data_IF_335559429033
#
_entry.id   IF_335559429033
#
_cell.length_a   1.000
_cell.length_b   1.000
_cell.length_c   1.000
_cell.angle_alpha   90.00
_cell.angle_beta   90.00
_cell.angle_gamma   90.00
#
_symmetry.space_group_name_H-M   'P 1'
#
loop_
_entity.id
_entity.type
_entity.pdbx_description
1 polymer ?
#
# COMPACT_ATOMS: atom_id res chain seq x y z
N UNK A 1 50.90 -11.28 20.88
CA UNK A 1 50.51 -11.76 19.95
C UNK A 1 48.85 -11.59 20.40
N UNK A 2 48.32 -10.38 19.94
CA UNK A 2 46.75 -10.16 20.28
C UNK A 2 46.33 -9.63 19.20
N UNK A 3 45.42 -10.17 18.52
CA UNK A 3 45.11 -9.61 17.42
C UNK A 3 43.69 -9.31 17.85
N UNK A 4 43.42 -7.97 17.72
CA UNK A 4 41.90 -7.17 17.84
C UNK A 4 40.96 -7.67 17.13
N UNK A 5 40.03 -8.40 16.98
CA UNK A 5 39.05 -8.70 16.20
C UNK A 5 38.34 -7.30 16.51
N UNK A 6 38.83 -6.25 15.78
CA UNK A 6 37.60 -4.80 15.30
C UNK A 6 36.80 -5.47 15.03
N UNK A 7 35.41 -5.39 15.83
CA UNK A 7 34.21 -5.97 15.41
C UNK A 7 33.31 -5.11 14.28
N UNK A 8 33.54 -5.71 13.06
CA UNK A 8 32.75 -4.39 11.96
C UNK A 8 31.45 -4.72 12.84
N UNK A 9 31.03 -3.22 12.85
CA UNK A 9 29.31 -2.87 12.68
C UNK A 9 29.03 -3.77 11.74
N UNK A 10 27.95 -4.67 12.48
CA UNK A 10 26.77 -4.76 11.41
C UNK A 10 25.53 -4.09 10.92
N UNK A 11 26.14 -3.21 9.99
CA UNK A 11 25.73 -1.98 9.32
C UNK A 11 24.39 -2.62 8.20
N UNK A 12 23.46 -2.59 8.39
CA UNK A 12 21.88 -2.94 7.92
C UNK A 12 22.56 -2.29 6.52
N UNK A 13 22.34 -3.13 5.30
CA UNK A 13 22.88 -2.81 4.23
C UNK A 13 21.61 -2.08 3.60
N UNK A 14 21.93 -0.75 3.03
CA UNK A 14 20.58 0.14 2.52
C UNK A 14 20.69 -0.12 1.19
N UNK A 15 19.30 0.01 0.51
CA UNK A 15 18.69 -0.37 -0.77
C UNK A 15 18.20 1.03 -0.78
N UNK A 16 18.39 1.40 -2.07
CA UNK A 16 17.78 3.08 -2.66
C UNK A 16 17.23 2.79 -3.76
N UNK A 17 15.41 3.10 -3.89
CA UNK A 17 14.25 2.91 -4.27
C UNK A 17 14.36 4.13 -5.45
N UNK A 18 14.83 4.27 -6.20
CA UNK A 18 15.16 5.37 -7.48
C UNK A 18 14.60 5.61 -8.44
N UNK A 19 13.84 4.30 -8.59
CA UNK A 19 12.21 4.61 -9.98
C UNK A 19 11.22 4.27 -9.37
N UNK A 20 9.99 4.83 -9.92
CA UNK A 20 8.77 4.47 -9.61
C UNK A 20 8.35 4.04 -10.89
N UNK A 21 7.42 2.96 -11.09
CA UNK A 21 6.02 3.11 -11.97
C UNK A 21 4.37 3.79 -11.33
N UNK A 22 3.98 3.79 -12.22
CA UNK A 22 2.53 4.43 -11.45
C UNK A 22 1.68 3.70 -11.36
N UNK A 23 1.00 3.49 -10.15
CA UNK A 23 -0.29 2.45 -9.95
C UNK A 23 -1.10 2.80 -10.95
N UNK A 24 -1.26 3.89 -12.04
CA UNK A 24 -2.60 3.46 -13.28
C UNK A 24 -2.56 2.32 -14.26
N UNK A 25 -0.86 1.96 -14.02
CA UNK A 25 -0.59 1.03 -15.14
C UNK A 25 -1.12 -0.51 -14.96
N UNK A 26 -1.69 -0.35 -13.85
CA UNK A 26 -2.36 -1.72 -12.90
C UNK A 26 -3.99 -1.49 -13.36
N UNK A 27 -4.58 -0.51 -13.83
CA UNK A 27 -5.69 -0.47 -13.17
C UNK A 27 -6.84 -1.41 -13.97
N UNK A 28 -7.84 -2.14 -14.15
CA UNK A 28 -8.69 -2.62 -14.68
C UNK A 28 -9.77 -1.95 -15.25
N UNK A 29 -10.87 -2.17 -15.83
CA UNK A 29 -11.75 -2.22 -16.11
C UNK A 29 -12.69 -1.01 -15.06
N UNK A 30 -13.16 0.20 -15.00
CA UNK A 30 -13.64 0.99 -14.16
C UNK A 30 -15.27 0.68 -13.97
N UNK A 31 -16.10 0.62 -13.15
CA UNK A 31 -17.20 0.23 -12.56
C UNK A 31 -18.21 1.36 -12.25
N UNK A 32 -18.88 2.18 -12.93
CA UNK A 32 -19.58 3.29 -12.26
C UNK A 32 -20.75 2.92 -11.54
N UNK A 33 -21.41 3.62 -10.68
CA UNK A 33 -22.90 3.17 -9.76
C UNK A 33 -22.64 4.63 -8.85
N UNK A 34 -23.72 5.08 -8.42
CA UNK A 34 -24.54 6.29 -7.63
C UNK A 34 -24.04 5.73 -6.17
N UNK A 35 -23.65 4.51 -6.05
CA UNK A 35 -23.50 4.50 -4.58
C UNK A 35 -22.28 3.36 -4.73
N UNK A 36 -21.27 3.53 -3.77
CA UNK A 36 -19.81 3.04 -3.43
C UNK A 36 -20.46 1.69 -3.20
N UNK A 37 -19.60 0.43 -3.65
CA UNK A 37 -19.51 -1.32 -4.11
C UNK A 37 -18.91 -1.51 -3.07
N UNK A 38 -19.68 -2.58 -2.54
CA UNK A 38 -18.44 -3.35 -1.76
C UNK A 38 -17.53 -4.53 -2.90
N UNK A 39 -16.30 -5.22 -2.38
CA UNK A 39 -15.96 -5.92 -3.45
C UNK A 39 -16.29 -6.67 -3.78
N UNK A 40 -17.43 -7.91 -3.37
CA UNK A 40 -18.07 -8.52 -3.36
C UNK A 40 -19.14 -8.25 -4.58
N UNK A 41 -19.62 -7.12 -4.63
CA UNK A 41 -20.76 -6.26 -5.25
C UNK A 41 -20.02 -5.90 -6.83
N UNK A 42 -18.80 -5.84 -6.79
CA UNK A 42 -17.65 -6.07 -7.57
C UNK A 42 -17.09 -7.03 -8.39
N UNK A 43 -17.14 -8.42 -7.70
CA UNK A 43 -16.56 -9.48 -8.04
C UNK A 43 -15.24 -9.49 -7.83
N UNK A 44 -14.68 -8.58 -6.86
CA UNK A 44 -13.50 -8.86 -6.16
C UNK A 44 -12.96 -9.56 -5.24
N UNK A 45 -12.65 -10.77 -5.19
CA UNK A 45 -12.13 -11.47 -4.36
C UNK A 45 -11.02 -11.12 -3.53
N UNK A 46 -9.64 -10.64 -3.84
CA UNK A 46 -8.75 -10.10 -3.12
C UNK A 46 -7.75 -8.68 -3.76
N UNK A 47 -7.06 -8.36 -3.05
CA UNK A 47 -5.95 -6.90 -3.28
C UNK A 47 -6.61 -5.51 -3.22
N UNK A 48 -6.96 -4.90 -4.04
CA UNK A 48 -7.21 -3.65 -3.73
C UNK A 48 -8.35 -2.57 -5.41
N UNK A 49 -9.08 -1.94 -4.49
CA UNK A 49 -9.84 -1.20 -5.27
C UNK A 49 -9.80 0.26 -5.23
N UNK A 50 -9.17 0.74 -6.46
CA UNK A 50 -9.63 2.67 -6.23
C UNK A 50 -11.40 2.76 -6.18
N UNK A 51 -11.21 3.63 -5.62
CA UNK A 51 -13.12 3.97 -5.13
C UNK A 51 -12.80 5.75 -5.59
N UNK A 52 -13.28 6.83 -6.36
CA UNK A 52 -13.17 7.79 -6.69
C UNK A 52 -14.80 8.38 -6.94
N UNK A 53 -14.83 10.04 -6.48
CA UNK A 53 -16.05 10.53 -5.95
C UNK A 53 -15.29 12.00 -6.78
N UNK A 54 -16.07 13.15 -7.25
CA UNK A 54 -15.98 14.38 -6.94
C UNK A 54 -16.71 14.79 -6.01
N UNK A 55 -16.19 15.61 -4.84
CA UNK A 55 -16.58 16.51 -3.80
C UNK A 55 -16.49 17.99 -4.15
N UNK A 56 -17.66 18.67 -3.55
CA UNK A 56 -17.17 20.11 -3.15
C UNK A 56 -17.28 20.76 -1.79
N UNK A 57 -16.55 21.11 -1.58
CA UNK A 57 -16.14 21.62 -0.16
C UNK A 57 -16.06 23.77 -0.18
N UNK A 58 -16.50 23.51 0.86
CA UNK A 58 -16.54 25.00 1.26
C UNK A 58 -16.16 26.19 2.63
N UNK A 59 -14.98 24.38 3.43
CA UNK A 59 -14.56 25.09 4.15
C UNK A 59 -12.80 24.52 3.98
N UNK A 60 -12.38 24.61 4.86
CA UNK A 60 -10.47 24.53 4.97
C UNK A 60 -10.23 23.17 5.67
N UNK A 61 -11.59 22.11 6.38
CA UNK A 61 -11.20 21.20 6.59
C UNK A 61 -12.90 21.04 6.56
N UNK A 62 -13.38 19.63 6.68
CA UNK A 62 -14.80 19.04 6.65
C UNK A 62 -14.67 17.73 6.88
N UNK A 63 -15.63 16.87 7.87
CA UNK A 63 -15.27 15.50 8.71
C UNK A 63 -16.04 14.45 7.54
N UNK A 64 -14.84 13.42 7.24
CA UNK A 64 -15.61 12.35 6.39
C UNK A 64 -15.72 11.80 7.39
N UNK A 65 -16.72 10.55 7.07
CA UNK A 65 -17.32 9.46 7.57
C UNK A 65 -17.64 8.17 6.54
N UNK A 66 -18.01 7.58 7.02
CA UNK A 66 -17.69 5.76 6.11
C UNK A 66 -19.29 5.15 7.28
N UNK A 67 -19.76 4.52 6.82
CA UNK A 67 -20.39 3.31 6.92
C UNK A 67 -19.74 2.12 7.03
N UNK A 68 -18.61 1.59 6.01
CA UNK A 68 -18.35 0.37 5.92
C UNK A 68 -17.12 0.58 5.50
N UNK A 69 -16.08 0.63 5.93
CA UNK A 69 -14.70 -0.12 5.11
C UNK A 69 -14.31 -0.96 6.07
N UNK A 70 -13.49 -2.11 5.04
CA UNK A 70 -12.65 -2.95 5.21
C UNK A 70 -12.02 -3.58 4.09
N UNK A 71 -11.06 -3.48 4.52
CA UNK A 71 -10.42 -3.78 5.69
C UNK A 71 -9.69 -2.44 6.53
N UNK A 72 -8.90 -1.35 5.06
CA UNK A 72 -8.24 -0.26 5.33
C UNK A 72 -8.31 0.11 4.40
N UNK A 73 -8.31 1.43 4.03
CA UNK A 73 -8.32 2.31 2.78
C UNK A 73 -7.40 3.63 3.08
N UNK A 74 -6.82 4.11 2.42
CA UNK A 74 -5.78 5.22 2.38
C UNK A 74 -6.96 6.36 1.42
N UNK A 75 -7.05 7.95 2.34
CA UNK A 75 -7.72 8.66 1.48
C UNK A 75 -6.50 9.64 1.19
N UNK A 76 -7.16 10.20 0.02
CA UNK A 76 -6.31 11.15 -1.27
C UNK A 76 -7.43 12.06 -1.98
N UNK A 77 -6.84 13.58 -1.44
CA UNK A 77 -7.96 14.01 -2.42
C UNK A 77 -6.68 15.21 -3.31
N UNK A 78 -7.14 14.95 -4.71
CA UNK A 78 -5.99 15.42 -5.87
C UNK A 78 -4.91 15.51 -5.82
N UNK A 79 -4.64 13.65 -5.36
CA UNK A 79 -3.21 12.96 -5.39
C UNK A 79 -2.46 13.22 -3.66
N UNK A 80 -2.89 14.10 -3.16
CA UNK A 80 -2.30 14.67 -1.95
C UNK A 80 -3.10 13.65 -0.57
N UNK A 81 -2.40 13.08 -0.05
CA UNK A 81 -2.56 12.09 1.08
C UNK A 81 -3.32 12.82 2.26
N UNK A 82 -4.61 12.35 2.91
CA UNK A 82 -5.25 12.97 4.09
C UNK A 82 -5.24 12.01 5.17
N UNK A 83 -5.17 10.97 5.12
CA UNK A 83 -4.65 9.48 6.30
C UNK A 83 -5.22 8.34 6.02
N UNK A 84 -5.64 7.70 6.74
CA UNK A 84 -6.11 6.30 6.38
C UNK A 84 -7.27 6.07 7.46
N UNK A 85 -8.06 4.93 7.29
CA UNK A 85 -9.63 4.58 7.75
C UNK A 85 -9.73 3.33 7.99
N UNK A 86 -10.14 2.46 8.66
CA UNK A 86 -10.15 0.84 9.61
C UNK A 86 -11.49 0.93 9.71
N UNK A 87 -12.12 -0.33 9.83
CA UNK A 87 -13.24 -0.88 10.81
C UNK A 87 -13.68 -0.31 11.90
N UNK A 88 -12.34 -0.09 13.03
CA UNK A 88 -12.26 0.72 13.90
C UNK A 88 -12.21 2.40 13.79
N UNK A 89 -11.97 3.08 13.10
CA UNK A 89 -11.51 4.58 12.61
C UNK A 89 -12.39 4.58 11.59
N UNK A 90 -13.85 5.07 11.62
CA UNK A 90 -14.15 5.55 10.14
C UNK A 90 -14.09 6.96 10.02
N UNK A 91 -13.99 7.73 10.76
CA UNK A 91 -13.81 9.23 10.02
C UNK A 91 -12.48 9.69 10.23
N UNK A 92 -12.73 10.75 9.14
CA UNK A 92 -11.04 11.43 8.82
C UNK A 92 -11.62 12.87 8.61
N UNK A 93 -10.94 13.88 9.13
CA UNK A 93 -10.77 15.22 8.61
C UNK A 93 -10.23 15.53 7.39
N UNK A 94 -10.71 15.97 6.54
CA UNK A 94 -10.17 15.78 5.42
C UNK A 94 -9.46 18.05 4.86
N UNK A 95 -8.54 17.75 4.83
CA UNK A 95 -7.91 19.16 4.56
C UNK A 95 -7.68 19.75 3.08
N UNK A 96 -8.53 20.19 2.44
CA UNK A 96 -8.66 20.93 1.20
C UNK A 96 -8.96 22.40 1.64
N UNK A 97 -9.01 23.03 0.12
CA UNK A 97 -9.49 24.46 0.32
C UNK A 97 -10.46 24.62 -0.47
N UNK A 98 -11.24 25.60 -0.20
CA UNK A 98 -13.13 25.08 -0.57
C UNK A 98 -12.68 25.61 -2.08
N UNK A 99 -13.59 24.73 -3.13
CA UNK A 99 -13.92 24.27 -4.41
C UNK A 99 -14.03 22.77 -4.26
N UNK A 100 -13.98 22.25 -6.28
CA UNK A 100 -14.22 21.27 -6.70
C UNK A 100 -13.02 20.62 -7.07
N UNK A 101 -12.94 19.02 -5.93
CA UNK A 101 -11.79 18.14 -5.54
C UNK A 101 -12.44 16.69 -6.57
N UNK A 102 -11.32 15.95 -6.85
CA UNK A 102 -11.52 14.58 -6.63
C UNK A 102 -10.66 13.82 -5.23
N UNK A 103 -12.09 13.07 -4.97
CA UNK A 103 -11.79 12.47 -3.40
C UNK A 103 -11.25 10.84 -3.82
N UNK A 104 -10.62 10.28 -3.18
CA UNK A 104 -9.51 9.33 -3.71
C UNK A 104 -9.57 8.19 -2.59
N UNK A 105 -10.13 6.71 -2.74
CA UNK A 105 -9.57 5.67 -1.28
C UNK A 105 -9.40 5.03 -2.22
N UNK A 106 -7.73 4.48 -1.43
CA UNK A 106 -7.70 2.74 -2.22
C UNK A 106 -7.42 2.04 -1.29
N UNK A 107 -8.44 1.20 -1.51
CA UNK A 107 -8.83 0.23 -0.19
C UNK A 107 -8.20 -0.98 -0.68
N UNK A 108 -7.81 -1.72 0.46
CA UNK A 108 -7.10 -3.16 0.50
C UNK A 108 -8.18 -4.27 1.15
N UNK A 109 -8.42 -5.46 0.85
CA UNK A 109 -9.06 -6.29 1.54
C UNK A 109 -7.77 -7.26 1.96
N UNK A 110 -7.16 -7.34 3.23
CA UNK A 110 -6.10 -7.73 3.64
C UNK A 110 -6.28 -9.49 4.25
N UNK A 111 -7.81 -9.94 4.04
CA UNK A 111 -8.23 -11.13 3.93
C UNK A 111 -9.66 -11.05 4.75
N UNK A 112 -10.10 -12.56 4.08
CA UNK A 112 -11.25 -12.93 4.61
C UNK A 112 -11.65 -13.81 5.58
N UNK A 113 -12.59 -13.61 6.36
CA UNK A 113 -12.92 -14.61 7.84
C UNK A 113 -13.12 -16.19 7.12
N UNK A 114 -12.44 -17.12 7.77
CA UNK A 114 -12.34 -18.63 7.42
C UNK A 114 -12.67 -19.31 8.28
N UNK A 115 -13.10 -18.60 9.63
CA UNK A 115 -14.04 -19.36 10.66
C UNK A 115 -14.59 -18.82 11.72
N UNK A 116 -16.02 -19.11 12.19
CA UNK A 116 -16.59 -18.53 13.16
C UNK A 116 -17.88 -18.09 12.68
N UNK A 117 -19.06 -17.56 13.86
CA UNK A 117 -20.33 -16.79 13.15
C UNK A 117 -20.04 -15.60 11.96
N UNK A 118 -19.04 -14.96 12.24
CA UNK A 118 -19.00 -13.93 10.99
C UNK A 118 -18.60 -14.14 10.05
N UNK A 119 -18.16 -15.52 9.15
CA UNK A 119 -17.98 -16.07 8.18
C UNK A 119 -19.11 -15.71 6.96
N UNK A 120 -20.10 -15.29 7.37
CA UNK A 120 -20.88 -14.70 6.82
C UNK A 120 -21.34 -13.30 6.27
N UNK A 121 -20.93 -12.44 7.26
CA UNK A 121 -20.29 -10.90 7.02
C UNK A 121 -19.33 -10.86 6.57
N UNK A 122 -18.86 -10.66 5.78
CA UNK A 122 -17.30 -10.64 4.77
C UNK A 122 -17.39 -10.17 3.58
N UNK A 123 -18.37 -9.06 3.42
CA UNK A 123 -18.62 -8.25 2.80
C UNK A 123 -17.28 -6.84 2.94
N UNK A 124 -16.27 -6.80 1.69
CA UNK A 124 -15.40 -5.96 1.99
C UNK A 124 -15.11 -4.58 1.11
N UNK A 125 -14.20 -4.04 1.21
CA UNK A 125 -14.40 -3.05 0.66
C UNK A 125 -14.60 -1.54 1.32
N UNK A 126 -15.63 -0.70 0.18
CA UNK A 126 -16.22 0.44 0.98
C UNK A 126 -17.75 0.56 0.88
N UNK A 127 -17.78 0.71 1.46
CA UNK A 127 -20.34 0.71 0.80
C UNK A 127 -20.61 1.25 2.04
N UNK A 128 -22.08 1.18 1.41
CA UNK A 128 -22.84 2.00 1.97
C UNK A 128 -22.72 3.17 2.27
N UNK A 129 -23.53 4.29 3.37
CA UNK A 129 -23.36 5.47 3.55
C UNK A 129 -22.01 6.05 3.47
N UNK A 130 -21.90 7.24 3.06
CA UNK A 130 -20.15 7.80 2.94
C UNK A 130 -20.62 8.96 2.99
N UNK A 131 -20.08 10.14 3.54
CA UNK A 131 -20.65 11.55 3.77
C UNK A 131 -19.77 12.54 4.17
N UNK A 132 -19.55 13.25 3.56
CA UNK A 132 -18.94 14.76 4.18
C UNK A 132 -19.49 15.89 4.26
N UNK A 133 -19.39 16.05 5.51
CA UNK A 133 -19.62 16.92 6.84
C UNK A 133 -21.31 16.67 7.04
N UNK A 134 -21.62 15.19 6.56
CA UNK A 134 -22.91 15.34 6.87
C UNK A 134 -23.45 14.97 5.57
N UNK A 135 -23.08 15.32 4.12
CA UNK A 135 -23.80 15.12 2.83
C UNK A 135 -23.17 14.11 2.36
N UNK A 136 -24.57 13.15 1.94
CA UNK A 136 -24.03 12.08 1.08
C UNK A 136 -23.49 11.89 -0.08
N UNK A 137 -21.85 11.54 -0.40
CA UNK A 137 -21.38 11.39 -1.43
C UNK A 137 -21.79 10.00 -2.48
N UNK A 138 -21.68 10.73 -3.50
CA UNK A 138 -22.36 9.63 -4.56
C UNK A 138 -21.72 9.97 -6.12
N UNK A 139 -21.85 9.34 -6.95
CA UNK A 139 -21.66 8.72 -8.43
C UNK A 139 -19.93 8.47 -8.35
N UNK A 140 -19.98 7.32 -7.77
CA UNK A 140 -18.61 6.63 -7.61
C UNK A 140 -17.94 6.15 -8.70
N UNK A 141 -17.21 6.13 -9.04
CA UNK A 141 -16.31 5.04 -9.91
C UNK A 141 -15.22 4.84 -9.32
N UNK A 142 -15.21 3.08 -9.72
CA UNK A 142 -14.37 1.67 -8.90
C UNK A 142 -13.22 1.20 -9.74
N UNK A 143 -11.93 0.94 -9.22
CA UNK A 143 -11.14 0.39 -10.15
C UNK A 143 -10.60 -0.33 -9.30
N UNK A 144 -10.69 -1.74 -10.28
CA UNK A 144 -9.95 -2.90 -9.53
C UNK A 144 -8.63 -2.41 -9.77
N UNK A 145 -7.29 -3.08 -9.07
CA UNK A 145 -5.66 -2.95 -9.15
C UNK A 145 -5.46 -4.33 -9.40
N UNK A 146 -4.65 -4.63 -10.06
CA UNK A 146 -4.20 -5.89 -10.34
C UNK A 146 -2.71 -6.00 -10.06
N UNK A 147 -2.79 -5.16 -8.95
CA UNK A 147 -1.39 -5.05 -8.70
C UNK A 147 -0.22 -6.47 -8.18
N UNK A 148 -1.28 -7.22 -7.80
CA UNK A 148 -0.22 -8.45 -7.01
C UNK A 148 -0.04 -9.47 -8.43
N UNK A 149 -0.44 -9.49 -9.09
CA UNK A 149 -1.22 -10.41 -10.29
C UNK A 149 0.09 -9.45 -11.68
N UNK A 150 -0.16 -8.35 -11.62
CA UNK A 150 0.64 -8.02 -12.82
C UNK A 150 1.47 -8.17 -12.87
N UNK A 151 2.27 -8.34 -14.19
CA UNK A 151 3.59 -9.09 -14.83
C UNK A 151 4.66 -7.71 -14.62
N UNK A 152 5.40 -7.68 -13.35
CA UNK A 152 6.33 -6.93 -13.36
C UNK A 152 7.12 -6.18 -14.19
N UNK A 153 7.87 -7.24 -14.75
CA UNK A 153 8.11 -6.87 -16.02
C UNK A 153 7.80 -5.62 -17.42
N UNK A 154 6.61 -5.91 -17.32
CA UNK A 154 5.61 -5.35 -18.01
C UNK A 154 5.32 -3.34 -17.38
N UNK A 155 5.54 -3.47 -16.45
CA UNK A 155 5.92 -2.11 -15.56
C UNK A 155 6.86 -0.95 -16.25
N UNK A 156 6.37 -0.06 -16.15
CA UNK A 156 7.16 1.31 -17.40
C UNK A 156 7.64 1.91 -16.04
N UNK A 157 8.83 1.41 -15.25
CA UNK A 157 9.81 2.38 -14.48
C UNK A 157 10.19 3.19 -14.98
N UNK A 158 10.12 4.64 -14.19
CA UNK A 158 10.67 6.10 -14.55
C UNK A 158 11.60 7.11 -13.07
N UNK A 159 11.98 7.80 -13.54
CA UNK A 159 12.97 8.44 -12.37
C UNK A 159 11.52 8.52 -11.41
N UNK A 160 11.80 8.38 -10.11
CA UNK A 160 11.10 8.81 -9.02
C UNK A 160 11.04 10.59 -8.66
N UNK A 161 10.10 10.81 -8.62
CA UNK A 161 10.23 12.40 -8.66
C UNK A 161 9.51 12.80 -7.17
N UNK A 162 9.56 14.13 -6.88
CA UNK A 162 9.44 14.50 -5.56
C UNK A 162 8.05 14.47 -4.88
N UNK A 163 6.78 13.94 -5.82
CA UNK A 163 5.39 14.31 -5.45
C UNK A 163 5.43 12.87 -5.63
N UNK A 164 5.03 11.80 -4.41
CA UNK A 164 5.12 10.87 -4.28
C UNK A 164 3.38 10.13 -4.51
N UNK A 165 2.87 9.34 -4.72
CA UNK A 165 1.29 8.55 -4.89
C UNK A 165 1.52 7.34 -4.65
N UNK A 166 0.47 6.31 -4.63
CA UNK A 166 0.48 4.67 -4.58
C UNK A 166 1.30 4.35 -5.84
N UNK A 167 2.17 3.54 -5.79
CA UNK A 167 3.02 2.96 -6.98
C UNK A 167 3.61 1.76 -6.76
N UNK A 168 4.34 1.48 -7.68
CA UNK A 168 5.73 0.55 -7.63
C UNK A 168 6.99 0.95 -7.55
N UNK A 169 7.61 0.89 -6.17
CA UNK A 169 9.15 1.56 -6.21
C UNK A 169 10.07 0.28 -6.63
N UNK A 170 10.75 0.69 -7.26
CA UNK A 170 12.35 -0.28 -7.73
C UNK A 170 13.73 0.68 -7.34
N UNK A 171 14.18 -0.46 -6.74
CA UNK A 171 15.46 -0.93 -6.24
C UNK A 171 16.73 -1.82 -6.43
N UNK A 172 17.84 -1.90 -6.44
CA UNK A 172 18.87 -3.19 -7.16
C UNK A 172 19.94 -2.92 -5.81
N UNK A 173 20.15 -4.27 -5.33
CA UNK A 173 21.39 -4.14 -4.92
C UNK A 173 22.45 -5.52 -4.68
N UNK A 174 23.91 -5.17 -4.44
CA UNK A 174 24.35 -6.58 -4.63
C UNK A 174 24.42 -7.48 -3.38
N UNK A 175 24.51 -8.80 -3.35
CA UNK A 175 24.48 -9.98 -2.42
C UNK A 175 25.36 -10.55 -2.84
N UNK A 176 26.24 -10.86 -1.37
CA UNK A 176 27.21 -12.13 -1.73
C UNK A 176 27.63 -12.97 -1.29
N UNK A 177 26.75 -13.05 0.08
CA UNK A 177 26.23 -14.23 0.84
C UNK A 177 25.16 -15.10 0.59
N UNK A 178 25.21 -15.90 1.54
CA UNK A 178 24.35 -17.41 1.33
C UNK A 178 23.45 -17.31 2.57
N UNK A 179 22.84 -16.52 2.89
CA UNK A 179 22.21 -16.50 4.43
C UNK A 179 20.88 -15.76 3.99
N UNK A 180 19.69 -16.11 5.04
CA UNK A 180 18.50 -15.10 5.06
C UNK A 180 18.51 -14.12 5.79
N UNK A 181 17.66 -13.63 4.95
CA UNK A 181 17.73 -11.78 5.34
C UNK A 181 16.65 -11.56 5.70
N UNK A 182 16.44 -10.32 6.50
CA UNK A 182 15.12 -9.83 6.72
C UNK A 182 15.06 -8.10 5.83
N UNK A 183 14.17 -7.99 5.03
CA UNK A 183 14.05 -6.21 4.54
C UNK A 183 12.75 -5.80 5.59
N UNK A 184 13.34 -4.76 6.09
CA UNK A 184 12.95 -3.99 7.28
C UNK A 184 12.06 -2.86 6.94
N UNK A 185 10.68 -3.42 6.92
CA UNK A 185 9.48 -2.12 6.52
C UNK A 185 9.28 -1.30 7.49
N UNK A 186 9.91 -1.02 8.25
CA UNK A 186 9.46 -0.07 9.04
C UNK A 186 10.22 1.22 8.46
N UNK A 187 8.92 2.26 8.79
CA UNK A 187 8.35 3.70 8.00
C UNK A 187 7.66 3.38 6.67
N UNK A 188 7.78 2.02 6.42
CA UNK A 188 6.45 2.03 5.10
C UNK A 188 5.68 1.82 5.23
N UNK A 189 4.49 2.08 4.74
CA UNK A 189 2.94 1.62 5.17
C UNK A 189 2.18 0.90 4.62
N UNK A 190 1.64 0.33 3.35
CA UNK A 190 0.84 -0.84 3.31
C UNK A 190 1.42 -1.15 2.03
N UNK A 191 1.33 -2.30 1.70
CA UNK A 191 1.48 -2.99 0.26
C UNK A 191 2.41 -4.53 0.50
N UNK A 192 2.95 -4.46 -0.98
CA UNK A 192 3.49 -5.89 -1.38
C UNK A 192 4.96 -5.68 -1.89
N UNK A 193 5.25 -7.15 -1.42
CA UNK A 193 7.15 -6.85 -2.08
C UNK A 193 7.07 -8.13 -2.94
N UNK A 194 8.51 -7.98 -4.27
CA UNK A 194 8.90 -8.53 -4.77
C UNK A 194 10.47 -8.75 -4.86
N UNK A 195 11.10 -9.92 -4.99
CA UNK A 195 12.26 -9.95 -5.13
C UNK A 195 12.81 -10.76 -6.40
N UNK A 196 13.49 -10.10 -7.98
CA UNK A 196 13.98 -10.52 -8.55
C UNK A 196 12.67 -11.61 -9.12
N UNK A 197 11.45 -10.40 -9.28
CA UNK A 197 10.36 -11.46 -10.03
C UNK A 197 9.36 -12.03 -9.33
N UNK A 198 9.94 -12.67 -7.90
CA UNK A 198 9.37 -13.19 -7.08
C UNK A 198 8.73 -12.30 -5.87
N UNK A 199 7.00 -12.86 -5.74
CA UNK A 199 6.20 -12.00 -4.45
C UNK A 199 7.04 -12.76 -3.57
N UNK A 200 7.06 -11.92 -2.46
CA UNK A 200 7.80 -12.31 -1.19
C UNK A 200 6.92 -12.00 0.16
N UNK A 201 5.68 -10.87 -0.37
CA UNK A 201 4.75 -10.99 0.92
C UNK A 201 4.17 -9.65 0.66
N UNK A 202 2.76 -9.66 1.56
CA UNK A 202 2.56 -7.85 1.85
C UNK A 202 3.00 -7.84 3.61
N UNK A 203 3.31 -6.41 3.72
CA UNK A 203 3.51 -5.78 5.05
C UNK A 203 1.87 -4.77 5.26
N UNK A 204 2.31 -4.37 6.34
CA UNK A 204 1.68 -3.34 7.06
C UNK A 204 2.26 -2.68 7.86
N UNK A 205 2.32 -1.23 8.14
CA UNK A 205 2.50 -0.58 9.38
C UNK A 205 1.64 -0.60 10.53
N UNK A 206 0.74 -1.81 10.73
CA UNK A 206 0.02 -1.89 12.04
C UNK A 206 0.69 -2.93 12.46
N UNK A 207 1.59 -3.89 11.62
CA UNK A 207 1.45 -5.23 12.24
C UNK A 207 2.64 -4.80 13.75
N UNK A 208 2.85 -6.24 14.06
CA UNK A 208 3.86 -6.07 15.44
C UNK A 208 5.36 -6.66 14.46
N UNK A 209 5.11 -6.95 13.61
CA UNK A 209 6.35 -7.53 12.65
C UNK A 209 6.47 -6.43 11.57
N UNK A 210 7.78 -6.02 11.61
CA UNK A 210 7.80 -5.23 10.63
C UNK A 210 9.15 -5.58 10.07
N UNK A 211 9.19 -6.72 9.41
CA UNK A 211 9.74 -7.53 8.36
C UNK A 211 9.31 -8.26 7.45
N UNK A 212 10.23 -8.75 6.45
CA UNK A 212 9.77 -9.58 5.46
C UNK A 212 10.78 -10.61 5.12
N UNK A 213 11.01 -11.74 5.56
CA UNK A 213 11.72 -13.07 5.16
C UNK A 213 12.19 -12.56 3.83
N UNK A 214 13.60 -12.91 3.47
CA UNK A 214 13.87 -13.58 1.98
C UNK A 214 14.93 -14.36 2.06
N UNK A 215 14.47 -15.65 2.23
CA UNK A 215 15.20 -17.03 1.87
C UNK A 215 16.46 -16.81 0.88
N UNK A 216 17.62 -17.37 1.88
CA UNK A 216 18.96 -17.26 0.64
C UNK A 216 18.56 -17.59 -0.74
N UNK A 217 18.02 -18.93 -0.56
CA UNK A 217 17.42 -19.32 -2.17
C UNK A 217 16.83 -18.33 -2.81
N UNK A 218 16.60 -17.29 -2.63
CA UNK A 218 15.87 -16.30 -3.15
C UNK A 218 16.46 -15.70 -3.94
N UNK A 219 17.73 -14.86 -2.91
CA UNK A 219 18.68 -14.04 -3.00
C UNK A 219 19.76 -14.38 -4.23
N UNK A 220 20.14 -13.95 -5.35
CA UNK A 220 21.11 -14.27 -6.20
C UNK A 220 22.54 -13.55 -6.03
N UNK A 221 23.69 -14.42 -6.30
CA UNK A 221 24.90 -13.81 -6.27
C UNK A 221 25.10 -12.69 -7.15
N UNK A 222 25.55 -11.37 -7.03
CA UNK A 222 25.52 -10.09 -7.29
C UNK A 222 24.38 -9.31 -7.13
N UNK A 223 23.88 -9.15 -8.39
CA UNK A 223 22.90 -8.21 -8.76
C UNK A 223 21.71 -8.62 -8.39
N UNK A 224 20.62 -8.04 -7.36
CA UNK A 224 19.34 -8.70 -6.66
C UNK A 224 18.13 -7.25 -7.35
N UNK A 225 17.16 -7.40 -7.54
CA UNK A 225 16.36 -6.59 -8.14
C UNK A 225 15.13 -6.61 -6.82
N UNK A 226 14.46 -5.02 -6.43
CA UNK A 226 13.67 -5.40 -5.31
C UNK A 226 12.38 -4.19 -5.91
N UNK A 227 11.69 -4.92 -5.76
CA UNK A 227 9.91 -3.96 -6.28
C UNK A 227 9.09 -3.71 -4.63
N UNK A 228 8.57 -2.75 -4.77
CA UNK A 228 7.60 -2.65 -3.24
C UNK A 228 6.32 -1.68 -4.21
N UNK A 229 5.18 -2.30 -4.16
CA UNK A 229 4.24 -1.55 -4.37
C UNK A 229 3.66 -0.92 -2.86
N UNK A 230 3.29 0.20 -3.15
CA UNK A 230 3.13 0.54 -1.79
C UNK A 230 1.69 1.73 -1.78
N UNK A 231 0.75 1.58 -1.29
CA UNK A 231 -0.54 2.58 -1.09
C UNK A 231 -0.18 3.93 -0.32
N UNK A 232 0.60 3.89 0.85
CA UNK A 232 0.47 4.70 1.58
C UNK A 232 2.00 5.27 1.71
N UNK A 233 1.93 6.34 1.19
CA UNK A 233 3.56 6.90 0.72
C UNK A 233 3.84 7.90 2.10
N UNK A 234 4.71 7.11 2.71
CA UNK A 234 5.31 7.28 3.93
C UNK A 234 6.26 8.64 3.47
N UNK A 235 6.37 8.84 2.25
CA UNK A 235 7.84 9.56 1.14
C UNK A 235 9.39 8.63 1.72
N UNK A 236 9.11 7.35 2.10
CA UNK A 236 10.09 6.32 2.27
C UNK A 236 11.12 5.86 1.10
N UNK A 237 12.67 6.38 0.58
CA UNK A 237 13.43 6.20 -0.16
C UNK A 237 14.40 5.22 -0.40
N UNK A 238 14.53 4.42 0.89
CA UNK A 238 14.80 3.68 1.26
C UNK A 238 14.61 2.40 2.18
N UNK A 239 15.15 1.45 1.79
CA UNK A 239 14.90 -0.36 2.97
C UNK A 239 15.86 -0.26 3.26
N UNK A 240 16.29 -1.34 4.22
CA UNK A 240 17.58 -1.85 4.85
C UNK A 240 17.38 -3.68 4.93
N UNK A 241 18.45 -4.09 4.97
CA UNK A 241 18.43 -5.84 5.00
C UNK A 241 19.03 -5.61 6.18
N UNK A 242 18.08 -6.41 7.43
CA UNK A 242 18.58 -7.05 8.66
C UNK A 242 19.00 -8.27 8.96
N UNK A 243 20.07 -8.58 9.23
CA UNK A 243 20.11 -10.03 9.73
C UNK A 243 19.40 -11.13 10.40
N UNK A 244 17.78 -9.99 11.12
CA UNK A 244 17.62 -10.55 12.30
C UNK A 244 16.25 -10.09 11.88
N UNK A 245 14.57 -10.69 12.52
CA UNK A 245 13.59 -10.78 12.39
C UNK A 245 13.54 -8.82 12.83
N UNK A 246 12.84 -7.71 12.40
CA UNK A 246 12.58 -6.50 12.81
C UNK A 246 10.88 -6.31 13.56
N UNK A 247 10.69 -6.05 14.69
CA UNK A 247 9.38 -5.51 15.33
C UNK A 247 9.47 -4.44 15.58
N UNK A 248 8.12 -3.28 16.11
CA UNK A 248 7.87 -2.42 16.55
C UNK A 248 8.54 -2.40 17.86
#
# INVERSE_FOLDING_TARGET
MMTLFLGQNLMAQEIRLEEKASVNQVYNKAVEAKNALSFNDLDIESGYVLYQTEINTDAESEELELENVRDYAVVYVDGKEQGSLTDKSKKLAIKTHPGKHLLQFYVENIGRITYGPEITDNSKGLFGTITLDGNDLQDWKMIPLTARNYPLKDLVFEQRSANDSPGFYKGQFEHHLSENKYLNMTGWGMGEVWLNQKYLGSYWEEEKQQSILIPSADLKPGKNELVIFELKNNQQKKISLSPTPVFK
#
